data_IF_606469995888
#
_entry.id   IF_606469995888
#
_cell.length_a   1.000
_cell.length_b   1.000
_cell.length_c   1.000
_cell.angle_alpha   90.00
_cell.angle_beta   90.00
_cell.angle_gamma   90.00
#
_symmetry.space_group_name_H-M   'P 1'
#
loop_
_entity.id
_entity.type
_entity.pdbx_description
1 polymer ?
#
# COMPACT_ATOMS: atom_id res chain seq x y z
N UNK A 1 6.41 4.47 -14.58
CA UNK A 1 5.58 3.83 -13.27
C UNK A 1 6.34 4.36 -11.93
N UNK A 2 5.68 6.03 -11.10
CA UNK A 2 6.26 6.13 -10.11
C UNK A 2 5.86 5.20 -9.10
N UNK A 3 6.36 4.95 -7.83
CA UNK A 3 6.28 4.23 -6.69
C UNK A 3 7.01 5.11 -5.45
N UNK A 4 6.24 5.62 -5.13
CA UNK A 4 6.79 6.62 -3.42
C UNK A 4 6.62 5.69 -2.00
N UNK A 5 7.27 5.05 -1.08
CA UNK A 5 6.98 4.61 -0.43
C UNK A 5 7.89 5.98 0.62
N UNK A 6 6.98 6.05 2.11
CA UNK A 6 7.39 6.82 3.16
C UNK A 6 7.22 5.74 4.06
N UNK A 7 8.07 5.41 5.17
CA UNK A 7 8.00 5.31 6.82
C UNK A 7 6.91 6.19 7.37
N UNK A 8 5.42 6.04 7.19
CA UNK A 8 5.09 6.93 8.09
C UNK A 8 5.02 7.12 9.19
N UNK A 9 4.74 5.92 10.07
CA UNK A 9 5.11 5.72 11.54
C UNK A 9 6.31 4.67 12.14
N UNK A 10 7.09 4.68 13.04
CA UNK A 10 7.58 3.57 13.94
C UNK A 10 6.83 3.65 14.83
N UNK A 11 5.69 3.16 15.09
CA UNK A 11 4.76 3.54 16.69
C UNK A 11 5.38 2.70 17.66
N UNK A 12 6.48 1.80 16.98
CA UNK A 12 6.83 0.79 18.42
C UNK A 12 5.61 0.42 19.48
N UNK A 13 4.36 0.27 18.85
CA UNK A 13 3.27 0.33 19.91
C UNK A 13 3.08 -1.34 19.83
N UNK A 14 2.99 -1.73 21.66
CA UNK A 14 2.73 -2.79 21.87
C UNK A 14 1.85 -2.87 22.49
N UNK A 15 0.68 -3.49 21.42
CA UNK A 15 -0.53 -3.98 22.31
C UNK A 15 -0.54 -5.22 23.17
N UNK A 16 -0.15 -4.92 24.69
CA UNK A 16 0.22 -5.85 25.29
C UNK A 16 1.34 -6.99 25.06
N UNK A 17 1.29 -7.99 25.03
CA UNK A 17 2.15 -9.05 25.13
C UNK A 17 1.56 -10.32 23.49
N UNK A 18 0.58 -9.46 23.35
CA UNK A 18 -0.03 -10.15 22.19
C UNK A 18 0.22 -9.91 20.49
N UNK A 19 0.73 -8.42 20.89
CA UNK A 19 0.86 -8.18 19.22
C UNK A 19 1.71 -6.65 19.33
N UNK A 20 2.74 -6.92 18.86
CA UNK A 20 4.29 -5.64 18.63
C UNK A 20 3.93 -4.77 17.04
N UNK A 21 3.11 -4.11 16.93
CA UNK A 21 3.47 -2.93 16.11
C UNK A 21 4.56 -2.43 15.48
N UNK A 22 5.40 -3.09 14.51
CA UNK A 22 6.81 -2.59 14.28
C UNK A 22 6.78 -1.44 13.53
N UNK A 23 5.72 -1.10 12.59
CA UNK A 23 5.72 -0.05 11.37
C UNK A 23 4.65 0.22 10.64
N UNK A 24 4.71 1.48 10.60
CA UNK A 24 3.25 1.65 9.74
C UNK A 24 3.80 2.32 7.96
N UNK A 25 3.61 2.03 6.96
CA UNK A 25 4.15 2.27 6.39
C UNK A 25 3.03 3.29 5.05
N UNK A 26 3.20 4.29 4.40
CA UNK A 26 2.71 4.96 3.46
C UNK A 26 2.84 4.82 1.98
N UNK A 27 2.24 4.62 0.88
CA UNK A 27 3.22 4.75 -0.43
C UNK A 27 1.87 5.50 -1.17
N UNK A 28 2.74 6.05 -2.26
CA UNK A 28 1.56 6.65 -3.22
C UNK A 28 2.22 5.85 -4.82
N UNK A 29 1.44 5.52 -5.30
CA UNK A 29 1.86 4.72 -6.79
C UNK A 29 1.28 5.36 -7.94
N UNK A 30 1.73 5.56 -9.06
CA UNK A 30 1.32 5.65 -9.87
C UNK A 30 1.41 5.06 -11.48
N UNK A 31 0.98 4.03 -12.05
CA UNK A 31 0.97 3.26 -13.37
C UNK A 31 0.64 4.20 -14.58
N UNK A 32 1.72 4.15 -15.21
CA UNK A 32 1.40 4.53 -16.75
C UNK A 32 1.66 3.60 -17.65
N UNK A 33 0.54 3.19 -18.10
CA UNK A 33 0.38 2.23 -19.75
C UNK A 33 0.84 2.54 -20.81
N UNK A 34 1.99 1.72 -21.42
CA UNK A 34 2.31 3.10 -22.73
C UNK A 34 2.49 4.62 -23.19
N UNK A 35 4.30 4.84 -22.76
CA UNK A 35 4.43 5.82 -22.79
C UNK A 35 4.58 5.93 -24.82
N UNK A 36 3.93 6.19 -25.55
CA UNK A 36 4.26 5.76 -27.08
C UNK A 36 2.71 6.72 -28.02
N UNK A 37 2.52 7.29 -28.41
CA UNK A 37 1.91 8.19 -29.77
C UNK A 37 0.75 9.05 -29.46
N UNK A 38 0.07 8.54 -28.01
CA UNK A 38 -1.11 9.64 -28.21
C UNK A 38 -1.56 9.91 -26.44
N UNK A 39 -0.57 9.87 -25.66
CA UNK A 39 -0.92 9.98 -23.99
C UNK A 39 0.12 10.60 -23.22
N UNK A 40 -0.72 11.87 -22.74
CA UNK A 40 -0.12 13.14 -21.95
C UNK A 40 0.75 12.74 -20.85
N UNK A 41 1.74 13.02 -20.58
CA UNK A 41 2.11 12.97 -19.02
C UNK A 41 1.40 12.93 -18.04
N UNK A 42 0.46 13.88 -18.53
CA UNK A 42 -0.56 14.15 -17.03
C UNK A 42 -1.55 13.39 -17.06
N UNK A 43 -1.89 12.19 -17.40
CA UNK A 43 -2.81 11.01 -17.80
C UNK A 43 -2.20 9.90 -16.96
N UNK A 44 -1.86 9.63 -15.73
CA UNK A 44 -1.52 8.45 -15.09
C UNK A 44 -3.04 7.35 -15.12
N UNK A 45 -2.96 6.13 -15.79
CA UNK A 45 -3.84 5.04 -16.01
C UNK A 45 -4.59 4.71 -14.89
N UNK A 46 -3.72 4.86 -13.75
CA UNK A 46 -4.10 4.02 -12.70
C UNK A 46 -3.42 5.04 -10.90
N UNK A 47 -3.71 5.63 -10.59
CA UNK A 47 -3.12 5.93 -9.28
C UNK A 47 -3.66 6.11 -7.80
N UNK A 48 -2.75 5.91 -6.88
CA UNK A 48 -3.28 4.97 -5.71
C UNK A 48 -2.46 5.52 -4.68
N UNK A 49 -3.47 4.94 -2.86
CA UNK A 49 -2.86 5.24 -1.99
C UNK A 49 -2.30 3.46 -1.26
N UNK A 50 -1.05 3.50 -0.54
CA UNK A 50 -0.95 2.19 -0.19
C UNK A 50 -0.53 2.55 1.64
N UNK A 51 -1.24 1.59 2.02
CA UNK A 51 -0.80 1.54 3.52
C UNK A 51 -0.82 0.63 3.85
N UNK A 52 0.17 0.16 4.79
CA UNK A 52 0.55 -1.21 5.06
C UNK A 52 0.88 -0.95 6.47
N UNK A 53 1.18 -1.95 7.37
CA UNK A 53 1.42 -2.31 8.73
C UNK A 53 2.07 -3.50 8.78
N UNK A 54 3.23 -3.45 9.59
CA UNK A 54 4.30 -4.93 9.73
C UNK A 54 3.44 -5.24 11.15
N UNK A 55 3.69 -6.32 12.04
CA UNK A 55 2.63 -6.56 13.45
C UNK A 55 4.00 -7.74 13.59
N UNK A 56 4.82 -8.18 14.71
CA UNK A 56 5.09 -9.05 15.44
C UNK A 56 3.80 -9.75 16.25
N UNK A 57 3.31 -11.09 16.23
CA UNK A 57 2.56 -11.66 17.18
C UNK A 57 3.27 -12.28 18.20
N UNK A 58 2.84 -11.84 19.49
CA UNK A 58 3.45 -12.68 20.93
C UNK A 58 4.96 -12.22 20.91
N UNK A 59 5.62 -11.06 20.39
CA UNK A 59 7.10 -10.72 20.40
C UNK A 59 7.91 -11.50 19.57
N UNK A 60 7.16 -12.45 18.62
CA UNK A 60 7.98 -13.94 18.64
C UNK A 60 7.29 -14.21 16.92
N UNK A 61 7.78 -14.77 16.43
CA UNK A 61 7.64 -14.70 14.64
C UNK A 61 6.15 -16.30 14.88
N UNK A 62 5.18 -15.20 14.56
CA UNK A 62 4.78 -14.86 13.09
C UNK A 62 5.15 -13.30 13.21
N UNK A 63 5.51 -12.94 11.79
CA UNK A 63 5.18 -11.56 11.46
C UNK A 63 4.16 -11.53 10.53
N UNK A 64 2.56 -10.62 11.17
CA UNK A 64 2.01 -10.15 10.12
C UNK A 64 1.97 -8.82 9.38
N UNK A 65 1.67 -9.16 8.02
CA UNK A 65 1.75 -7.81 7.31
C UNK A 65 0.06 -7.44 7.05
N UNK A 66 -0.55 -6.51 7.21
CA UNK A 66 -1.69 -5.94 7.08
C UNK A 66 -1.52 -4.98 6.05
N UNK A 67 -2.02 -4.53 5.18
CA UNK A 67 -2.27 -3.45 4.11
C UNK A 67 -4.07 -3.24 3.48
N UNK A 68 -3.55 -1.51 3.22
CA UNK A 68 -4.69 -1.69 2.28
C UNK A 68 -4.51 -0.74 1.16
N UNK A 69 -4.91 -1.01 -0.19
CA UNK A 69 -4.64 -0.22 -0.99
C UNK A 69 -5.48 0.41 -1.85
N UNK A 70 -5.71 1.84 -1.77
CA UNK A 70 -6.47 2.31 -2.73
C UNK A 70 -6.51 2.86 -4.30
N UNK A 71 -7.23 2.19 -4.86
CA UNK A 71 -6.70 2.34 -6.71
C UNK A 71 -8.08 3.27 -7.22
N UNK A 72 -7.35 4.39 -7.81
CA UNK A 72 -8.15 4.90 -8.47
C UNK A 72 -7.37 4.79 -9.92
N UNK A 73 -8.19 4.55 -10.90
CA UNK A 73 -8.55 4.99 -12.04
C UNK A 73 -8.81 5.68 -13.08
N UNK A 74 -7.94 6.57 -13.63
CA UNK A 74 -8.31 7.74 -14.46
C UNK A 74 -9.71 7.22 -15.40
N UNK A 75 -10.60 8.36 -15.57
CA UNK A 75 -11.75 9.15 -15.92
C UNK A 75 -11.76 8.68 -17.40
N UNK A 76 -10.81 8.19 -18.57
CA UNK A 76 -10.64 7.82 -19.52
C UNK A 76 -10.92 6.21 -19.46
N UNK A 77 -10.59 5.94 -18.57
CA UNK A 77 -11.06 3.99 -18.14
C UNK A 77 -12.46 3.89 -17.42
N UNK A 78 -13.31 5.22 -17.07
CA UNK A 78 -14.62 4.70 -16.21
C UNK A 78 -14.82 3.62 -15.42
N UNK A 79 -13.73 3.17 -14.44
CA UNK A 79 -13.79 1.98 -14.16
C UNK A 79 -13.93 2.57 -12.47
N UNK A 80 -14.28 1.64 -11.56
CA UNK A 80 -14.95 1.73 -9.63
C UNK A 80 -13.73 1.65 -9.43
N UNK A 81 -13.24 2.97 -8.53
CA UNK A 81 -12.39 2.61 -7.43
C UNK A 81 -11.97 1.21 -6.94
N UNK A 82 -10.69 1.22 -6.89
CA UNK A 82 -11.13 -0.24 -6.06
C UNK A 82 -10.11 -0.35 -5.18
N UNK A 83 -10.27 -0.77 -3.56
CA UNK A 83 -9.63 -1.22 -2.52
C UNK A 83 -9.50 -2.94 -2.10
N UNK A 84 -8.00 -2.71 -2.32
CA UNK A 84 -7.44 -4.27 -1.68
C UNK A 84 -6.99 -4.27 -0.23
N UNK A 85 -7.72 -5.25 0.24
CA UNK A 85 -6.97 -5.87 1.74
C UNK A 85 -6.12 -6.90 1.35
N UNK A 86 -4.83 -6.30 1.84
CA UNK A 86 -3.63 -7.03 1.96
C UNK A 86 -3.09 -7.50 3.35
N UNK A 87 -3.29 -8.92 3.31
CA UNK A 87 -3.16 -9.92 4.67
C UNK A 87 -1.85 -10.98 4.69
N UNK A 88 -1.02 -11.12 4.61
CA UNK A 88 0.89 -11.89 4.91
C UNK A 88 0.78 -12.27 6.49
N UNK A 89 0.62 -13.53 6.54
CA UNK A 89 0.74 -13.99 7.11
C UNK A 89 1.83 -14.92 7.41
N UNK A 90 3.62 -14.66 7.49
CA UNK A 90 4.59 -15.33 7.47
C UNK A 90 5.65 -15.96 8.93
N UNK A 91 5.76 -17.35 9.08
CA UNK A 91 5.97 -18.01 9.78
C UNK A 91 7.61 -18.55 9.57
#
# INVERSE_FOLDING_TARGET
>A
MLNYRFPFAFPDAEIASLAYIKNVRGGFFSHYENIGNETNLAQPKTFGLELRSSMNLLRYQPVVDLGTRLVFVNKAYNQNPIVEFIFNYSF
#
